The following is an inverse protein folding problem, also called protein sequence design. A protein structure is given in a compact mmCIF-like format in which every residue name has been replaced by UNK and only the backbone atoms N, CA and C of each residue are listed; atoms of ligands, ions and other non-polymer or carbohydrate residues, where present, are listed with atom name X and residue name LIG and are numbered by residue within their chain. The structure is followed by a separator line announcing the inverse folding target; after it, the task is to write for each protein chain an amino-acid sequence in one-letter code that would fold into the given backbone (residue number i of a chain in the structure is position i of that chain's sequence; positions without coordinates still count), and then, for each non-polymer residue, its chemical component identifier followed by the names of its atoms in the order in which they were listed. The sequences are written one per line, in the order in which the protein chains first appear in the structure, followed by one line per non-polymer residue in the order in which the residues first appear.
data_IF_619643487293
#
_entry.id   IF_619643487293
#
_cell.length_a   1.000
_cell.length_b   1.000
_cell.length_c   1.000
_cell.angle_alpha   90.00
_cell.angle_beta   90.00
_cell.angle_gamma   90.00
#
_symmetry.space_group_name_H-M   'P 1'
#
loop_
_entity.id
_entity.type
_entity.pdbx_description
1 polymer ?
#
# COMPACT_ATOMS: atom_id res chain seq x y z
N UNK A 1 -9.17 -11.27 -32.76
CA UNK A 1 -7.90 -11.00 -32.50
C UNK A 1 -7.76 -9.17 -32.18
N UNK A 2 -7.91 -8.57 -33.48
CA UNK A 2 -7.83 -6.93 -32.82
C UNK A 2 -8.75 -6.61 -32.15
N UNK A 3 -10.20 -6.77 -31.43
CA UNK A 3 -10.76 -6.75 -30.14
C UNK A 3 -10.30 -6.85 -28.84
N UNK A 4 -9.42 -8.22 -28.83
CA UNK A 4 -8.71 -8.53 -27.11
C UNK A 4 -8.06 -7.61 -27.09
N UNK A 5 -7.01 -6.93 -28.15
CA UNK A 5 -5.62 -6.27 -27.62
C UNK A 5 -6.65 -5.00 -27.23
N UNK A 6 -7.59 -4.43 -28.18
CA UNK A 6 -8.03 -3.21 -27.61
C UNK A 6 -8.76 -3.58 -26.02
N UNK A 7 -9.11 -4.47 -25.77
CA UNK A 7 -9.91 -4.89 -24.50
C UNK A 7 -8.91 -4.61 -23.28
N UNK A 8 -7.32 -5.07 -23.68
CA UNK A 8 -6.58 -5.47 -22.98
C UNK A 8 -5.90 -4.07 -22.62
N UNK A 9 -5.73 -3.00 -23.61
CA UNK A 9 -4.98 -1.71 -23.31
C UNK A 9 -6.55 -0.51 -22.67
N UNK A 10 -7.65 -1.16 -22.80
CA UNK A 10 -8.35 -0.10 -22.53
C UNK A 10 -8.34 -0.82 -20.42
N UNK A 11 -8.46 -2.09 -19.92
CA UNK A 11 -8.03 -2.44 -19.09
C UNK A 11 -7.05 -1.97 -18.74
N UNK A 12 -5.45 -1.74 -19.11
CA UNK A 12 -4.58 -1.00 -17.99
C UNK A 12 -4.53 0.24 -18.35
N UNK A 13 -5.45 1.03 -19.68
CA UNK A 13 -5.40 2.45 -18.72
C UNK A 13 -6.67 2.95 -18.11
N UNK A 14 -6.96 2.24 -17.41
CA UNK A 14 -8.41 2.56 -16.63
C UNK A 14 -7.81 1.98 -15.42
N UNK A 15 -7.09 0.78 -15.48
CA UNK A 15 -7.00 -0.05 -13.90
C UNK A 15 -6.14 0.67 -12.87
N UNK A 16 -4.79 0.28 -13.70
CA UNK A 16 -3.54 1.12 -13.39
C UNK A 16 -3.19 2.64 -13.18
N UNK A 17 -4.47 3.47 -12.85
CA UNK A 17 -4.03 4.89 -13.04
C UNK A 17 -4.85 4.83 -11.23
N UNK A 18 -6.08 4.15 -11.34
CA UNK A 18 -6.72 3.92 -10.56
C UNK A 18 -6.66 2.99 -9.20
N UNK A 19 -6.10 2.19 -9.36
CA UNK A 19 -5.28 1.31 -8.49
C UNK A 19 -4.25 1.83 -7.94
N UNK A 20 -3.25 2.91 -8.99
CA UNK A 20 -1.92 3.37 -8.22
C UNK A 20 -2.79 4.39 -7.05
N UNK A 21 -3.95 5.15 -7.60
CA UNK A 21 -4.29 6.45 -6.49
C UNK A 21 -4.53 5.61 -5.60
N UNK A 22 -6.27 4.54 -5.27
CA UNK A 22 -6.40 3.96 -4.37
C UNK A 22 -5.53 3.61 -3.41
N UNK A 23 -4.48 2.81 -3.75
CA UNK A 23 -3.29 1.71 -2.58
C UNK A 23 -2.64 3.18 -2.19
N UNK A 24 -1.95 3.53 -3.39
CA UNK A 24 -1.02 5.31 -2.69
C UNK A 24 -1.56 5.61 -1.62
N UNK A 25 -2.81 6.17 -1.76
CA UNK A 25 -3.76 7.09 -0.72
C UNK A 25 -3.82 5.74 0.52
N UNK A 26 -4.81 4.52 0.30
CA UNK A 26 -5.05 3.84 1.44
C UNK A 26 -3.33 3.22 2.20
N UNK A 27 -2.77 3.19 1.47
CA UNK A 27 -1.40 2.68 2.30
C UNK A 27 -0.79 3.47 3.27
N UNK A 28 -0.45 4.78 2.81
CA UNK A 28 0.00 6.08 3.27
C UNK A 28 -0.58 6.55 4.44
N UNK A 29 -2.18 6.07 4.48
CA UNK A 29 -3.27 6.11 5.64
C UNK A 29 -3.11 5.22 6.46
N UNK A 30 -2.49 3.70 6.40
CA UNK A 30 -2.10 2.69 7.41
C UNK A 30 -1.25 3.31 7.81
N UNK A 31 0.54 3.28 7.07
CA UNK A 31 1.29 4.04 7.59
C UNK A 31 1.03 4.56 8.87
N UNK A 32 0.43 5.87 8.36
CA UNK A 32 0.28 7.01 9.54
C UNK A 32 -0.64 6.35 10.78
N UNK A 33 -1.69 5.70 10.23
CA UNK A 33 -2.41 5.11 11.69
C UNK A 33 -1.56 4.61 12.65
N UNK A 34 -1.36 3.64 12.27
CA UNK A 34 -0.05 2.51 12.30
C UNK A 34 1.22 3.32 13.43
N UNK A 35 1.34 3.99 13.13
CA UNK A 35 2.56 4.99 13.86
C UNK A 35 2.17 5.65 14.97
N UNK A 36 0.66 5.89 15.27
CA UNK A 36 0.13 6.44 16.63
C UNK A 36 0.61 5.79 17.18
N UNK A 37 0.99 5.71 18.96
CA UNK A 37 1.19 5.50 20.03
C UNK A 37 0.65 4.71 20.33
N UNK A 38 -1.23 4.01 19.96
CA UNK A 38 -1.84 3.17 20.04
C UNK A 38 -1.90 2.05 19.69
N UNK A 39 -1.26 2.37 18.43
CA UNK A 39 -1.28 1.18 17.70
C UNK A 39 0.55 0.81 17.63
N UNK A 40 1.30 1.34 17.90
CA UNK A 40 2.90 1.47 17.44
C UNK A 40 3.64 0.89 18.75
N UNK A 41 2.68 0.21 19.68
CA UNK A 41 3.27 -0.60 20.94
C UNK A 41 3.01 -1.74 20.42
N UNK A 42 1.96 -1.99 19.52
CA UNK A 42 2.00 -3.66 18.84
C UNK A 42 2.70 -4.17 18.33
N UNK A 43 3.24 -5.32 18.49
CA UNK A 43 4.38 -6.06 17.28
C UNK A 43 4.04 -6.61 16.07
N UNK A 44 2.63 -6.63 15.83
CA UNK A 44 1.99 -6.63 14.49
C UNK A 44 1.69 -5.63 13.53
N UNK A 45 1.48 -4.05 14.76
CA UNK A 45 1.99 -2.87 13.60
C UNK A 45 3.01 -2.88 12.80
N UNK A 46 4.43 -3.34 13.00
CA UNK A 46 5.55 -3.26 12.41
C UNK A 46 4.95 -4.48 11.19
N UNK A 47 4.59 -5.49 11.45
CA UNK A 47 4.56 -6.41 10.36
C UNK A 47 3.48 -5.31 9.12
N UNK A 48 2.10 -5.07 9.77
CA UNK A 48 1.88 -4.55 8.70
C UNK A 48 2.34 -2.79 8.11
N UNK A 49 2.79 -2.27 8.66
CA UNK A 49 3.72 -1.32 7.99
C UNK A 49 4.30 -1.44 7.30
N UNK A 50 5.52 -2.60 7.06
CA UNK A 50 6.28 -3.00 6.29
C UNK A 50 5.23 -3.38 5.48
N UNK A 51 4.70 -4.16 5.55
CA UNK A 51 3.58 -4.89 4.31
C UNK A 51 3.09 -3.62 3.08
N UNK A 52 2.32 -2.34 4.04
CA UNK A 52 1.98 -1.61 3.71
C UNK A 52 3.29 -0.68 2.77
N UNK A 53 4.49 -0.72 3.23
CA UNK A 53 5.73 -0.35 2.05
C UNK A 53 5.76 -0.86 1.08
N UNK A 54 5.83 -2.33 1.12
CA UNK A 54 5.56 -3.55 0.53
C UNK A 54 4.53 -2.94 -0.87
N UNK A 55 3.39 -3.21 -0.67
CA UNK A 55 2.45 -3.06 -1.60
C UNK A 55 2.29 -1.54 -2.20
N UNK A 56 2.81 -0.57 -1.62
CA UNK A 56 3.36 1.07 -2.33
C UNK A 56 4.76 0.69 -3.54
N UNK A 57 5.25 -0.09 -2.75
CA UNK A 57 6.82 -0.12 -3.95
C UNK A 57 6.16 -1.39 -5.26
N UNK A 58 5.12 -2.36 -4.31
CA UNK A 58 4.77 -2.79 -5.71
C UNK A 58 3.93 -2.84 -6.99
N UNK A 59 3.00 -1.80 -6.10
CA UNK A 59 2.05 -0.88 -7.24
C UNK A 59 2.91 0.38 -7.68
N UNK A 60 3.91 1.27 -7.60
CA UNK A 60 4.81 1.53 -8.15
C UNK A 60 5.51 1.21 -9.43
N UNK A 61 6.66 0.16 -8.93
CA UNK A 61 7.33 -0.13 -9.86
C UNK A 61 5.64 -0.93 -11.27
N UNK A 62 4.87 -1.65 -10.29
CA UNK A 62 4.11 -2.64 -11.70
C UNK A 62 3.27 -1.72 -12.49
N UNK A 63 2.62 -1.09 -11.65
CA UNK A 63 1.50 0.14 -12.70
C UNK A 63 2.07 1.10 -13.63
N UNK A 64 2.94 1.82 -12.84
CA UNK A 64 3.66 2.81 -13.36
C UNK A 64 4.49 2.10 -14.98
N UNK A 65 5.12 0.92 -15.20
CA UNK A 65 5.18 0.52 -16.21
C UNK A 65 4.14 0.14 -16.90
N UNK A 66 3.03 -0.12 -16.79
CA UNK A 66 1.60 -0.52 -17.61
C UNK A 66 1.30 0.67 -18.11
N UNK A 67 1.35 2.15 -17.01
CA UNK A 67 0.89 3.07 -17.88
C UNK A 67 2.02 3.75 -18.80
N UNK A 68 2.85 3.44 -18.66
CA UNK A 68 4.26 3.88 -19.90
C UNK A 68 4.06 3.50 -21.32
N UNK A 69 3.50 1.80 -20.74
CA UNK A 69 3.57 0.94 -22.17
C UNK A 69 2.42 1.35 -22.77
N UNK A 70 1.20 1.58 -22.35
CA UNK A 70 -0.22 1.71 -22.72
C UNK A 70 -0.48 2.94 -23.48
N UNK A 71 0.26 3.88 -22.72
CA UNK A 71 0.06 5.11 -22.89
C UNK A 71 0.93 6.15 -23.47
N UNK A 72 2.38 5.52 -23.81
CA UNK A 72 3.28 5.94 -24.36
C UNK A 72 3.95 5.02 -25.69
N UNK A 73 3.79 4.03 -25.69
CA UNK A 73 4.26 2.98 -26.58
C UNK A 73 5.68 2.31 -26.32
N UNK A 74 6.30 2.50 -25.07
CA UNK A 74 7.51 2.47 -24.90
C UNK A 74 7.77 1.55 -23.06
N UNK A 75 8.51 0.97 -23.57
CA UNK A 75 9.29 -0.43 -22.42
C UNK A 75 10.46 0.66 -21.60
N UNK A 76 10.10 1.13 -20.20
CA UNK A 76 11.26 1.81 -19.93
C UNK A 76 12.23 0.62 -19.42
N UNK A 77 12.12 -0.41 -19.39
CA UNK A 77 13.14 -1.39 -19.18
C UNK A 77 14.23 -1.62 -20.31
N UNK A 78 13.78 -1.18 -21.55
CA UNK A 78 14.43 -1.29 -22.67
C UNK A 78 15.41 -0.09 -23.08
N UNK A 79 14.89 1.14 -21.95
CA UNK A 79 15.31 2.25 -22.61
C UNK A 79 16.64 2.66 -21.19
N UNK A 80 16.00 2.35 -20.23
CA UNK A 80 17.05 2.36 -18.47
C UNK A 80 17.58 1.32 -18.17
N UNK A 81 18.97 1.09 -18.03
CA UNK A 81 19.57 -0.13 -17.04
C UNK A 81 18.80 -0.21 -15.96
N UNK A 82 18.71 1.39 -15.50
CA UNK A 82 17.95 1.26 -13.75
C UNK A 82 16.79 0.49 -13.70
N UNK A 83 16.16 1.45 -15.00
CA UNK A 83 14.42 0.77 -14.69
C UNK A 83 14.61 -0.93 -14.81
N UNK A 84 15.21 -1.36 -15.56
CA UNK A 84 15.46 -2.93 -15.87
C UNK A 84 15.99 -3.38 -14.56
N UNK A 85 16.90 -2.74 -13.71
CA UNK A 85 17.45 -3.18 -12.68
C UNK A 85 16.61 -3.10 -11.63
N UNK A 86 16.17 -2.08 -11.56
CA UNK A 86 14.97 -1.83 -10.06
C UNK A 86 13.83 -2.89 -10.46
N UNK A 87 13.51 -3.19 -11.17
CA UNK A 87 12.15 -3.51 -11.90
C UNK A 87 12.23 -5.26 -11.73
N UNK A 88 13.50 -5.25 -11.82
CA UNK A 88 13.65 -6.68 -12.01
C UNK A 88 14.75 -7.45 -10.10
N UNK A 89 15.02 -6.39 -9.86
CA UNK A 89 15.63 -6.65 -8.12
C UNK A 89 14.85 -6.93 -7.58
N UNK A 90 13.20 -5.78 -7.77
CA UNK A 90 11.92 -6.20 -6.54
C UNK A 90 11.42 -7.20 -7.04
N UNK A 91 11.35 -7.45 -8.27
CA UNK A 91 10.17 -9.04 -8.44
C UNK A 91 11.42 -9.68 -8.31
N UNK A 92 12.38 -9.83 -8.49
CA UNK A 92 13.13 -11.25 -9.10
C UNK A 92 14.57 -11.72 -7.87
N UNK A 93 14.54 -10.56 -6.65
CA UNK A 93 15.71 -10.89 -6.35
C UNK A 93 17.24 -10.98 -6.52
N UNK A 94 17.17 -9.75 -7.93
CA UNK A 94 18.59 -9.43 -8.03
C UNK A 94 19.27 -10.46 -9.22
N UNK A 95 18.37 -11.63 -9.66
CA UNK A 95 18.56 -12.94 -10.72
C UNK A 95 18.19 -12.26 -12.12
N UNK A 96 19.01 -11.12 -12.95
CA UNK A 96 18.46 -10.30 -14.05
C UNK A 96 19.65 -10.69 -14.85
N UNK A 97 19.65 -10.79 -16.46
CA UNK A 97 20.41 -10.41 -17.24
C UNK A 97 20.17 -9.65 -18.54
N UNK A 98 21.17 -8.25 -18.27
CA UNK A 98 20.81 -7.39 -19.77
C UNK A 98 21.64 -8.48 -20.84
N UNK A 99 20.78 -8.51 -21.80
CA UNK A 99 21.54 -8.46 -23.35
C UNK A 99 21.35 -7.62 -24.53
N UNK A 100 22.75 -6.62 -24.45
CA UNK A 100 22.64 -5.31 -25.85
C UNK A 100 23.18 -6.08 -26.88
N UNK A 101 21.93 -7.42 -27.99
CA UNK A 101 22.43 -7.22 -29.34
C UNK A 101 21.98 -6.07 -30.23
N UNK A 102 22.74 -5.68 -31.43
CA UNK A 102 22.44 -4.50 -32.27
C UNK A 102 20.86 -5.24 -32.09
N UNK A 103 19.90 -3.80 -32.31
CA UNK A 103 18.74 -3.59 -32.61
C UNK A 103 17.79 -3.81 -31.84
N UNK A 104 17.88 -5.28 -30.56
CA UNK A 104 17.34 -5.52 -29.72
C UNK A 104 17.75 -5.99 -28.26
N UNK A 105 17.89 -4.87 -27.51
CA UNK A 105 17.67 -4.71 -26.19
C UNK A 105 17.00 -5.16 -25.48
N UNK A 106 17.09 -6.56 -24.79
CA UNK A 106 16.28 -7.21 -23.82
C UNK A 106 16.18 -7.16 -21.98
N UNK A 107 15.64 -7.24 -21.22
CA UNK A 107 15.75 -7.30 -19.94
C UNK A 107 14.79 -8.46 -19.41
N UNK A 108 16.09 -9.47 -19.10
CA UNK A 108 15.41 -10.52 -18.78
C UNK A 108 15.57 -12.01 -17.91
N UNK A 109 15.45 -12.85 -16.62
CA UNK A 109 16.21 -13.03 -16.08
C UNK A 109 16.84 -14.33 -16.78
N UNK A 110 18.10 -14.63 -15.71
CA UNK A 110 19.48 -15.09 -16.32
C UNK A 110 19.21 -16.74 -17.03
N UNK A 111 18.58 -17.31 -16.51
CA UNK A 111 18.10 -19.06 -17.00
C UNK A 111 16.38 -18.82 -17.13
N UNK A 112 15.83 -19.42 -18.55
CA UNK A 112 14.42 -19.87 -18.78
C UNK A 112 14.29 -20.69 -18.13
N UNK A 113 15.45 -21.62 -17.43
CA UNK A 113 14.50 -22.61 -16.45
C UNK A 113 14.11 -21.90 -14.84
N UNK A 114 15.10 -21.96 -14.35
CA UNK A 114 14.78 -20.94 -13.22
C UNK A 114 13.59 -20.23 -13.40
N UNK A 115 13.18 -19.15 -14.46
CA UNK A 115 12.17 -18.09 -14.22
C UNK A 115 10.95 -19.46 -14.63
N UNK A 116 11.13 -20.65 -14.80
CA UNK A 116 9.67 -21.07 -15.75
C UNK A 116 9.21 -22.49 -14.39
N UNK A 117 10.63 -22.77 -13.83
CA UNK A 117 10.51 -23.74 -13.18
C UNK A 117 10.77 -23.82 -11.04
N UNK A 118 11.37 -22.50 -11.30
CA UNK A 118 11.66 -21.95 -9.83
C UNK A 118 11.01 -20.94 -9.12
N UNK A 119 10.97 -19.98 -9.90
CA UNK A 119 10.41 -18.28 -9.99
C UNK A 119 9.15 -18.72 -9.43
N UNK A 120 7.87 -19.53 -9.75
CA UNK A 120 6.65 -19.68 -9.22
C UNK A 120 6.65 -19.82 -7.86
N UNK A 121 7.01 -20.53 -7.92
CA UNK A 121 7.07 -21.40 -6.77
C UNK A 121 7.96 -21.13 -5.42
N UNK A 122 9.03 -20.36 -5.96
CA UNK A 122 10.20 -19.49 -4.57
C UNK A 122 8.78 -18.27 -4.32
N UNK A 123 8.38 -17.24 -5.49
CA UNK A 123 7.36 -16.30 -4.98
C UNK A 123 5.82 -16.53 -4.27
N UNK A 124 5.40 -17.96 -4.46
CA UNK A 124 4.58 -18.84 -3.46
C UNK A 124 4.60 -19.00 -2.30
N UNK A 125 6.41 -19.63 -2.36
CA UNK A 125 7.06 -19.92 -0.59
C UNK A 125 6.62 -18.73 0.55
N UNK A 126 7.48 -17.77 -0.52
CA UNK A 126 7.93 -16.45 -0.01
C UNK A 126 7.02 -15.53 0.06
N UNK A 127 5.86 -15.39 -0.85
CA UNK A 127 5.06 -14.44 -0.39
C UNK A 127 3.92 -15.32 0.37
N UNK A 128 3.57 -16.38 0.39
CA UNK A 128 2.19 -16.87 1.02
C UNK A 128 2.69 -17.75 2.40
N UNK A 129 3.46 -18.98 1.83
CA UNK A 129 3.25 -20.22 2.72
C UNK A 129 4.01 -19.90 4.02
N UNK A 130 5.39 -19.06 3.88
CA UNK A 130 6.41 -18.80 4.99
C UNK A 130 5.08 -17.80 6.12
N UNK A 131 5.31 -16.41 5.12
CA UNK A 131 4.12 -16.07 5.96
C UNK A 131 3.49 -16.59 6.95
N UNK A 132 2.14 -17.32 6.42
CA UNK A 132 1.37 -17.89 6.98
C UNK A 132 1.57 -19.12 8.05
N UNK A 133 2.46 -19.85 7.63
CA UNK A 133 2.91 -20.66 9.04
C UNK A 133 3.63 -20.15 10.22
N UNK A 134 4.25 -18.67 9.68
CA UNK A 134 5.31 -17.92 10.84
C UNK A 134 3.67 -17.28 11.85
N UNK A 135 2.48 -16.23 11.09
CA UNK A 135 1.75 -15.95 11.77
C UNK A 135 0.78 -16.97 12.70
N UNK A 136 0.28 -18.44 11.76
CA UNK A 136 -0.51 -19.38 12.26
C UNK A 136 -0.15 -19.84 13.44
N UNK A 137 1.32 -19.90 13.56
CA UNK A 137 2.53 -21.24 14.49
C UNK A 137 1.97 -19.65 15.50
N UNK A 138 2.43 -18.36 15.61
CA UNK A 138 2.28 -16.76 16.70
C UNK A 138 0.85 -16.71 17.28
N UNK A 139 0.36 -16.64 16.36
CA UNK A 139 -0.96 -16.71 16.52
C UNK A 139 -1.95 -17.68 17.75
N UNK A 140 -1.23 -18.67 16.63
CA UNK A 140 -1.94 -20.46 17.96
C UNK A 140 -1.09 -20.67 19.12
N UNK A 141 0.20 -19.74 19.35
CA UNK A 141 0.40 -19.83 20.67
C UNK A 141 0.02 -18.83 21.66
N UNK A 142 -0.35 -17.93 20.82
CA UNK A 142 -1.14 -17.02 21.66
C UNK A 142 -2.36 -17.43 22.61
N UNK A 143 -3.39 -17.98 21.28
CA UNK A 143 -4.55 -18.57 21.77
C UNK A 143 -4.53 -19.34 22.82
N UNK A 144 -3.57 -20.47 22.51
CA UNK A 144 -3.04 -21.71 23.32
C UNK A 144 -2.78 -21.01 24.72
N UNK A 145 -2.44 -19.84 25.02
CA UNK A 145 -1.69 -19.49 26.00
C UNK A 145 -2.92 -18.95 27.00
N UNK A 146 -3.83 -17.58 25.90
CA UNK A 146 -4.84 -17.54 26.44
C UNK A 146 -6.13 -18.53 26.95
N UNK A 147 -6.27 -19.58 26.03
CA UNK A 147 -7.45 -20.27 26.54
C UNK A 147 -7.31 -20.94 27.81
N UNK A 148 -5.43 -21.55 27.57
CA UNK A 148 -4.91 -21.65 29.10
C UNK A 148 -4.95 -21.05 30.38
N UNK A 149 -4.95 -19.91 30.09
CA UNK A 149 -5.19 -18.32 31.16
C UNK A 149 -6.72 -18.42 31.46
N UNK A 150 -7.61 -18.40 30.60
CA UNK A 150 -8.84 -18.79 30.85
C UNK A 150 -9.49 -19.53 31.81
N UNK A 151 -9.17 -20.58 31.26
CA UNK A 151 -8.82 -22.10 32.40
C UNK A 151 -8.80 -21.79 33.63
N UNK A 152 -7.11 -21.30 33.69
CA UNK A 152 -7.01 -21.37 34.62
C UNK A 152 -7.29 -19.87 35.63
N UNK A 153 -8.17 -19.13 35.29
CA UNK A 153 -8.90 -18.15 35.90
C UNK A 153 -10.06 -18.44 35.97
N UNK A 154 -10.70 -19.94 35.65
CA UNK A 154 -12.13 -20.13 35.99
C UNK A 154 -11.90 -20.81 36.92
N UNK A 155 -11.08 -21.18 37.48
CA UNK A 155 -10.47 -21.61 39.33
C UNK A 155 -10.19 -20.56 40.32
N UNK A 156 -10.29 -19.22 39.84
CA UNK A 156 -9.43 -18.21 40.45
C UNK A 156 -10.31 -16.93 40.46
N UNK A 157 -10.93 -16.67 41.75
CA UNK A 157 -11.82 -15.72 42.25
C UNK A 157 -11.16 -14.05 41.82
N UNK A 158 -10.16 -14.01 41.12
CA UNK A 158 -10.17 -12.58 40.35
C UNK A 158 -9.81 -12.64 38.51
N UNK A 159 -11.10 -12.84 37.98
CA UNK A 159 -10.90 -12.75 36.81
C UNK A 159 -10.23 -11.53 35.99
N UNK A 160 -9.29 -12.06 35.57
CA UNK A 160 -8.93 -10.67 34.52
C UNK A 160 -9.11 -10.38 33.25
N UNK A 161 -9.47 -9.23 32.68
CA UNK A 161 -10.20 -8.96 31.68
C UNK A 161 -9.97 -9.54 30.59
N UNK A 162 -10.03 -9.99 29.48
CA UNK A 162 -9.64 -10.85 28.33
C UNK A 162 -9.36 -9.68 27.55
N UNK A 163 -8.02 -9.89 26.70
CA UNK A 163 -7.16 -8.58 26.27
C UNK A 163 -8.17 -8.54 24.66
N UNK A 164 -9.37 -8.55 25.08
CA UNK A 164 -9.69 -8.05 23.20
C UNK A 164 -8.76 -7.01 22.37
N UNK A 165 -7.65 -7.03 22.57
CA UNK A 165 -6.77 -6.46 21.74
C UNK A 165 -6.20 -7.23 20.67
N UNK A 166 -6.24 -8.34 21.36
CA UNK A 166 -5.07 -9.60 20.42
C UNK A 166 -5.89 -10.30 19.68
N UNK A 167 -7.37 -10.64 19.71
CA UNK A 167 -8.19 -10.80 18.82
C UNK A 167 -8.66 -10.18 17.76
N UNK A 168 -8.65 -8.90 17.70
CA UNK A 168 -8.83 -7.85 16.67
C UNK A 168 -7.62 -7.75 15.79
N UNK A 169 -6.17 -7.85 16.15
CA UNK A 169 -5.33 -7.78 15.25
C UNK A 169 -4.82 -9.63 14.79
N UNK A 170 -5.45 -10.55 15.52
CA UNK A 170 -5.13 -11.75 14.60
C UNK A 170 -6.45 -11.63 13.44
N UNK A 171 -7.64 -11.07 13.83
CA UNK A 171 -8.39 -10.73 12.39
C UNK A 171 -8.42 -9.89 11.15
N UNK A 172 -7.27 -9.08 11.66
CA UNK A 172 -6.57 -8.38 10.65
C UNK A 172 -5.39 -8.96 9.63
N UNK A 173 -4.81 -9.76 10.45
CA UNK A 173 -3.91 -10.43 9.95
C UNK A 173 -4.37 -11.67 8.98
N UNK A 174 -5.63 -12.46 9.83
CA UNK A 174 -6.48 -13.16 8.84
C UNK A 174 -7.28 -12.79 7.65
N UNK A 175 -7.36 -11.96 7.84
CA UNK A 175 -7.77 -11.09 6.57
C UNK A 175 -7.11 -11.00 4.95
N UNK A 176 -5.77 -10.56 5.64
CA UNK A 176 -4.55 -10.31 4.77
C UNK A 176 -4.61 -11.35 4.35
N UNK A 177 -4.38 -12.67 4.95
CA UNK A 177 -3.83 -14.24 4.48
C UNK A 177 -5.02 -14.43 3.58
N UNK A 178 -6.28 -14.44 3.68
CA UNK A 178 -7.62 -14.58 3.27
C UNK A 178 -7.22 -13.62 1.79
N UNK A 179 -7.51 -12.70 1.70
CA UNK A 179 -7.00 -11.69 0.79
C UNK A 179 -6.24 -12.13 -0.33
N UNK A 180 -4.55 -11.80 0.29
CA UNK A 180 -3.70 -12.75 -0.56
C UNK A 180 -3.98 -14.47 -1.35
N UNK A 181 -4.79 -14.86 -0.95
CA UNK A 181 -5.10 -16.75 -1.54
C UNK A 181 -6.29 -16.09 -2.49
N UNK A 182 -7.33 -15.14 -2.36
CA UNK A 182 -8.46 -15.08 -3.14
C UNK A 182 -8.11 -14.16 -4.09
N UNK A 183 -7.07 -13.13 -4.20
CA UNK A 183 -6.54 -12.24 -5.54
C UNK A 183 -5.43 -12.69 -5.75
N UNK A 184 -3.95 -13.31 -5.05
CA UNK A 184 -2.69 -13.54 -5.52
C UNK A 184 -3.04 -15.30 -6.14
N UNK A 185 -3.36 -16.38 -5.33
CA UNK A 185 -3.28 -17.29 -6.17
C UNK A 185 -3.38 -17.54 -7.20
N UNK A 186 -4.81 -17.09 -8.38
CA UNK A 186 -5.12 -17.09 -9.70
C UNK A 186 -4.33 -17.39 -10.58
N UNK A 187 -3.42 -15.86 -10.23
CA UNK A 187 -2.01 -15.41 -11.10
C UNK A 187 -0.86 -16.76 -10.65
N UNK A 188 -0.26 -16.79 -9.56
CA UNK A 188 0.33 -17.87 -9.04
C UNK A 188 0.22 -19.56 -9.56
N UNK A 189 -1.43 -19.54 -9.78
CA UNK A 189 -1.25 -21.03 -10.42
C UNK A 189 -0.86 -21.11 -11.93
N UNK A 190 -1.82 -19.65 -12.50
CA UNK A 190 -1.60 -19.52 -13.41
C UNK A 190 -0.17 -19.99 -14.31
N UNK A 191 0.98 -19.09 -13.78
CA UNK A 191 2.04 -19.56 -14.08
C UNK A 191 2.99 -20.74 -13.63
N UNK A 192 2.48 -21.51 -12.52
CA UNK A 192 2.37 -22.97 -13.02
C UNK A 192 2.61 -23.84 -13.60
N UNK A 193 1.29 -23.84 -14.12
CA UNK A 193 0.30 -24.75 -15.28
C UNK A 193 0.60 -24.60 -16.85
N UNK A 194 0.89 -22.98 -17.07
CA UNK A 194 1.61 -22.75 -18.29
C UNK A 194 2.77 -22.11 -17.94
N UNK A 195 4.01 -22.57 -17.85
CA UNK A 195 4.88 -21.70 -17.80
C UNK A 195 5.21 -21.50 -19.02
N UNK A 196 5.11 -22.09 -20.00
CA UNK A 196 5.44 -21.80 -21.31
C UNK A 196 4.73 -20.46 -21.76
N UNK A 197 5.54 -18.88 -22.07
CA UNK A 197 5.07 -18.02 -22.90
C UNK A 197 4.90 -18.25 -24.49
N UNK A 198 4.05 -18.89 -24.59
CA UNK A 198 3.55 -18.79 -26.06
C UNK A 198 2.64 -18.00 -26.13
N UNK A 199 2.72 -16.68 -27.26
CA UNK A 199 2.27 -15.74 -27.28
C UNK A 199 0.74 -16.06 -28.01
N UNK A 200 0.32 -15.60 -27.28
CA UNK A 200 -1.51 -15.57 -27.35
C UNK A 200 -2.26 -14.60 -26.67
N UNK A 201 -3.33 -14.14 -27.35
CA UNK A 201 -4.16 -12.76 -26.92
C UNK A 201 -4.82 -13.22 -26.20
N UNK A 202 -5.36 -14.61 -25.72
CA UNK A 202 -6.37 -14.96 -24.72
C UNK A 202 -5.33 -15.40 -23.02
N UNK A 203 -4.24 -15.68 -23.85
CA UNK A 203 -2.88 -15.21 -22.51
C UNK A 203 -2.79 -13.85 -22.28
N UNK A 204 -2.59 -13.21 -23.05
CA UNK A 204 -2.02 -11.62 -22.38
C UNK A 204 -3.53 -11.35 -21.87
N UNK A 205 -4.71 -11.67 -22.41
CA UNK A 205 -6.20 -11.13 -21.48
C UNK A 205 -6.15 -11.81 -20.07
N UNK A 206 -6.02 -13.18 -20.17
CA UNK A 206 -6.36 -13.86 -18.86
C UNK A 206 -5.00 -13.15 -17.58
N UNK A 207 -3.32 -13.01 -17.94
CA UNK A 207 -2.37 -12.26 -17.18
C UNK A 207 -2.72 -10.82 -16.54
N UNK A 208 -3.59 -10.12 -17.72
CA UNK A 208 -4.05 -9.04 -17.34
C UNK A 208 -5.19 -9.14 -16.34
N UNK A 209 -5.99 -9.45 -16.81
CA UNK A 209 -7.14 -9.74 -15.67
C UNK A 209 -6.47 -10.04 -14.17
N UNK A 210 -5.95 -11.21 -14.08
CA UNK A 210 -5.13 -11.71 -12.77
C UNK A 210 -3.96 -10.73 -12.31
N UNK A 211 -2.95 -9.78 -13.14
CA UNK A 211 -2.18 -8.82 -12.73
C UNK A 211 -3.22 -8.03 -12.07
N UNK A 212 -4.16 -7.61 -12.88
CA UNK A 212 -5.19 -6.57 -12.01
C UNK A 212 -5.86 -6.59 -10.99
N UNK A 213 -6.44 -8.34 -11.07
CA UNK A 213 -6.23 -8.50 -9.40
C UNK A 213 -5.58 -8.77 -8.65
N UNK A 214 -4.54 -9.24 -8.70
CA UNK A 214 -2.90 -8.86 -8.07
C UNK A 214 -3.03 -7.65 -7.38
N UNK A 215 -3.00 -6.63 -7.75
CA UNK A 215 -2.74 -5.25 -7.80
C UNK A 215 -3.94 -4.27 -7.41
N UNK A 216 -5.09 -5.36 -7.49
CA UNK A 216 -6.21 -4.73 -6.54
C UNK A 216 -6.08 -5.21 -4.80
N UNK A 217 -5.41 -6.80 -4.51
CA UNK A 217 -5.20 -6.70 -3.29
C UNK A 217 -4.00 -5.86 -2.98
N UNK A 218 -3.28 -5.57 -3.39
CA UNK A 218 -1.82 -4.15 -3.23
C UNK A 218 -2.47 -3.00 -2.15
N UNK A 219 -4.05 -2.71 -3.05
CA UNK A 219 -4.45 -1.77 -3.30
C UNK A 219 -5.64 -1.48 -1.79
N UNK A 220 -6.16 -2.25 -1.31
CA UNK A 220 -7.48 -2.84 -0.36
C UNK A 220 -6.90 -2.91 0.84
N UNK A 221 -5.60 -3.14 1.48
CA UNK A 221 -5.56 -3.18 2.52
C UNK A 221 -5.98 -2.43 3.48
N UNK A 222 -5.72 -1.09 3.54
CA UNK A 222 -6.53 -0.26 4.34
C UNK A 222 -8.01 -0.57 4.70
N UNK A 223 -9.04 -0.48 3.63
CA UNK A 223 -10.28 -0.94 3.36
C UNK A 223 -10.49 -2.57 4.57
N UNK A 224 -9.55 -3.44 4.35
CA UNK A 224 -9.55 -4.66 4.82
C UNK A 224 -9.26 -4.28 6.67
N UNK A 225 -8.26 -3.90 6.75
CA UNK A 225 -8.19 -3.08 8.39
C UNK A 225 -9.20 -2.40 8.51
N UNK A 226 -10.30 -1.27 8.33
CA UNK A 226 -11.24 -0.81 8.28
C UNK A 226 -11.99 -1.77 8.77
N UNK A 227 -12.83 -2.60 7.55
CA UNK A 227 -13.73 -3.54 8.13
C UNK A 227 -13.63 -5.20 9.28
N UNK A 228 -11.89 -5.30 9.47
CA UNK A 228 -11.57 -6.40 10.36
C UNK A 228 -11.29 -6.06 12.16
N UNK A 229 -10.68 -4.36 11.62
CA UNK A 229 -9.89 -3.78 12.77
C UNK A 229 -10.75 -2.66 13.78
N UNK A 230 -10.96 -3.44 14.54
CA UNK A 230 -12.15 -2.30 15.13
C UNK A 230 -11.19 -1.12 16.20
N UNK A 231 -10.25 -1.47 16.49
CA UNK A 231 -8.74 -0.55 16.91
C UNK A 231 -8.17 0.08 15.78
N UNK A 232 -7.88 -0.28 14.63
CA UNK A 232 -7.71 0.71 13.44
C UNK A 232 -8.51 1.59 13.37
N UNK A 233 -10.11 0.82 13.01
CA UNK A 233 -11.20 2.10 12.59
C UNK A 233 -11.17 3.06 13.87
N UNK A 234 -10.85 3.13 15.21
CA UNK A 234 -11.02 3.53 16.32
C UNK A 234 -10.04 5.22 15.89
N UNK A 235 -8.48 4.87 16.19
CA UNK A 235 -7.57 5.14 15.24
C UNK A 235 -7.58 5.71 14.21
N UNK A 236 -8.35 5.39 13.18
CA UNK A 236 -9.01 6.87 11.57
C UNK A 236 -9.96 7.26 11.99
N UNK A 237 -11.32 6.98 12.83
CA UNK A 237 -12.00 8.08 13.32
C UNK A 237 -11.41 9.52 13.98
N UNK A 238 -10.07 8.91 14.76
CA UNK A 238 -9.63 10.01 15.68
C UNK A 238 -8.25 10.82 15.08
N UNK A 239 -8.11 10.45 13.81
CA UNK A 239 -7.37 11.33 13.07
C UNK A 239 -8.02 11.96 12.60
N UNK A 240 -9.25 11.56 11.92
CA UNK A 240 -9.86 12.66 10.95
C UNK A 240 -10.28 13.21 11.76
N UNK A 241 -11.15 12.87 12.63
CA UNK A 241 -11.38 14.34 13.85
C UNK A 241 -10.48 15.14 14.42
N UNK A 242 -9.36 15.42 14.50
CA UNK A 242 -8.31 15.94 14.76
C UNK A 242 -8.07 16.51 13.24
N UNK A 243 -8.21 16.42 12.17
CA UNK A 243 -8.35 17.30 11.11
C UNK A 243 -8.91 18.10 10.76
N UNK A 244 -10.60 17.39 10.85
CA UNK A 244 -11.98 18.11 10.75
C UNK A 244 -11.77 19.40 11.84
N UNK A 245 -11.46 19.17 13.13
CA UNK A 245 -10.73 20.29 14.08
C UNK A 245 -9.91 21.03 13.70
N UNK A 246 -9.14 20.96 13.42
CA UNK A 246 -7.88 21.84 12.59
C UNK A 246 -8.25 22.67 11.56
N UNK A 247 -8.99 22.19 10.73
CA UNK A 247 -9.71 22.23 9.15
C UNK A 247 -10.75 23.69 9.87
N UNK A 248 -11.66 23.02 10.06
CA UNK A 248 -12.26 24.29 11.27
C UNK A 248 -11.73 25.48 11.80
N UNK A 249 -10.99 25.00 12.66
CA UNK A 249 -10.10 26.42 13.22
C UNK A 249 -9.88 27.45 12.49
N UNK A 250 -8.48 26.73 11.16
CA UNK A 250 -8.20 27.89 10.39
C UNK A 250 -9.03 28.22 9.93
N UNK A 251 -10.19 27.61 9.34
CA UNK A 251 -11.08 28.33 8.75
C UNK A 251 -11.97 30.11 9.83
N UNK A 252 -11.87 29.79 10.64
CA UNK A 252 -12.51 30.50 11.74
C UNK A 252 -11.28 31.97 11.51
N UNK A 253 -10.02 31.67 12.20
CA UNK A 253 -8.69 32.54 11.94
C UNK A 253 -8.58 33.23 10.80
N UNK A 254 -9.01 32.03 9.19
CA UNK A 254 -8.66 33.10 8.16
C UNK A 254 -10.25 34.10 7.87
N UNK A 255 -11.61 33.51 8.15
CA UNK A 255 -12.21 34.92 8.51
C UNK A 255 -11.74 35.93 9.33
N UNK A 256 -11.44 35.33 10.73
CA UNK A 256 -11.35 36.50 11.46
C UNK A 256 -10.30 37.85 10.86
N UNK A 257 -9.33 37.03 10.71
CA UNK A 257 -8.08 37.96 10.00
C UNK A 257 -8.31 38.85 9.03
N UNK A 258 -9.42 38.52 7.46
CA UNK A 258 -10.31 38.76 6.82
C UNK A 258 -10.76 39.79 7.43
N UNK A 259 -11.37 39.96 7.95
CA UNK A 259 -13.27 41.02 8.71
C UNK A 259 -11.76 42.21 9.49
N UNK A 260 -10.54 41.42 10.11
CA UNK A 260 -9.69 42.80 10.39
C UNK A 260 -9.10 43.81 9.34
N UNK A 261 -8.80 43.25 8.43
CA UNK A 261 -8.06 43.57 7.60
C UNK A 261 -8.97 44.97 6.72
N UNK A 262 -10.15 44.32 6.31
CA UNK A 262 -11.64 45.08 5.87
C UNK A 262 -11.60 46.11 6.80
N UNK A 263 -11.38 46.39 7.82
CA UNK A 263 -11.81 47.34 9.37
C UNK A 263 -10.54 48.14 9.28
N UNK A 264 -9.67 48.03 8.81
CA UNK A 264 -8.48 48.97 8.66
C UNK A 264 -8.32 49.89 7.33
N UNK A 265 -8.42 49.43 6.68
CA UNK A 265 -9.57 49.80 5.29
C UNK A 265 -10.07 51.39 5.52
N UNK A 266 -11.07 50.88 5.71
CA UNK A 266 -12.15 51.81 6.54
C UNK A 266 -11.48 53.39 7.26
N UNK A 267 -10.81 53.08 7.97
CA UNK A 267 -10.24 54.23 8.53
C UNK A 267 -9.74 55.56 8.15
N UNK A 268 -10.07 56.67 8.41
CA UNK A 268 -9.62 57.80 7.83
C UNK A 268 -7.88 57.32 8.19
N UNK A 269 -7.07 58.68 7.24
CA UNK A 269 -5.60 58.43 7.47
C UNK A 269 -5.64 59.25 9.21
N UNK A 270 -4.90 58.88 10.03
CA UNK A 270 -4.82 59.95 11.16
C UNK A 270 -3.89 61.12 10.85
N UNK A 271 -3.73 62.33 11.47
CA UNK A 271 -2.98 63.19 11.07
C UNK A 271 -1.08 63.24 12.10
N UNK A 272 -0.32 63.63 10.91
CA UNK A 272 0.76 63.11 11.56
C UNK A 272 0.98 64.68 12.32
N UNK A 273 1.18 64.51 13.64
CA UNK A 273 1.75 65.63 14.85
C UNK A 273 3.22 65.80 14.92
N UNK A 274 3.17 67.28 14.67
CA UNK A 274 4.46 68.09 14.52
C UNK A 274 5.20 67.41 15.94
N UNK A 275 6.87 67.74 15.25
CA UNK A 275 8.26 67.04 15.87
C UNK A 275 8.60 68.69 16.78
N UNK A 276 8.54 68.28 18.22
CA UNK A 276 8.89 69.88 18.93
C UNK A 276 10.80 69.71 18.98
N UNK A 277 10.80 71.05 18.39
CA UNK A 277 12.41 71.33 18.14
C UNK A 277 13.17 71.42 19.87
N UNK A 278 14.44 70.69 20.03
CA UNK A 278 15.19 70.88 20.98
C UNK A 278 16.04 71.91 21.38
N UNK A 279 16.08 72.32 22.20
CA UNK A 279 16.77 73.62 22.87
C UNK A 279 18.13 73.21 23.46
N UNK A 280 19.07 73.37 22.90
CA UNK A 280 20.92 73.64 23.62
C UNK A 280 21.28 72.99 25.05
N UNK A 281 22.40 73.22 25.01
CA UNK A 281 23.48 74.42 24.78
C UNK A 281 23.92 74.37 23.38
#
# INVERSE_FOLDING_TARGET
MAELHTVIEWIWKIFAPLLLIIGTVGNVLCICILQRKRMAVMSASLYFTVLAVVDTIALYMGLTRHLIIYNGNTDPRLESDLACAFHLFFLYSAIFKIVDEPYNRTCDIIDERFRKWIFPWLDLSLSTLIPLVIISTSNGMIIFTLVRSRFHSKYSTKAKPGNHATTSMTAMLISVSIGYCLTKMPIAIFFIFDPSMEEGDVKDLVFSVLSVLEYFHHSINFLLYIVSGPRFRHETRAMFSVVCHFCRSNQIHGVSHALQIEETDQLPPQPRNAEPQEQQP
#
